data_IF_664146297120
#
_entry.id   IF_664146297120
#
_cell.length_a   1.000
_cell.length_b   1.000
_cell.length_c   1.000
_cell.angle_alpha   90.00
_cell.angle_beta   90.00
_cell.angle_gamma   90.00
#
_symmetry.space_group_name_H-M   'P 1'
#
loop_
_entity.id
_entity.type
_entity.pdbx_description
1 polymer ?
#
# COMPACT_ATOMS: atom_id res chain seq x y z
N UNK A 1 -16.76 -35.29 2.45
CA UNK A 1 -17.17 -35.10 1.08
C UNK A 1 -15.96 -33.91 1.04
N UNK A 2 -14.71 -33.45 0.27
CA UNK A 2 -13.94 -34.59 -1.17
C UNK A 2 -12.58 -33.75 -0.88
N UNK A 3 -11.52 -33.84 -0.12
CA UNK A 3 -10.32 -33.36 0.32
C UNK A 3 -9.66 -33.66 -0.60
N UNK A 4 -10.01 -34.74 -1.90
CA UNK A 4 -8.85 -35.75 -2.57
C UNK A 4 -9.64 -36.12 -3.84
N UNK A 5 -10.79 -35.26 -4.22
CA UNK A 5 -11.02 -35.06 -5.44
C UNK A 5 -11.40 -34.32 -5.99
N UNK A 6 -10.94 -33.93 -7.44
CA UNK A 6 -11.50 -32.41 -7.61
C UNK A 6 -12.65 -31.99 -7.68
N UNK A 7 -13.34 -30.54 -7.09
CA UNK A 7 -14.49 -30.37 -7.38
C UNK A 7 -15.29 -30.05 -8.63
N UNK A 8 -14.37 -29.73 -9.63
CA UNK A 8 -14.58 -29.31 -11.19
C UNK A 8 -14.65 -30.67 -12.03
N UNK A 9 -15.79 -30.78 -12.52
CA UNK A 9 -15.61 -31.85 -13.52
C UNK A 9 -14.67 -32.24 -14.42
N UNK A 10 -14.06 -33.53 -14.17
CA UNK A 10 -12.63 -33.96 -14.74
C UNK A 10 -12.66 -33.91 -16.63
N UNK A 11 -13.86 -34.66 -17.33
CA UNK A 11 -13.57 -34.11 -18.33
C UNK A 11 -13.63 -33.08 -18.56
N UNK A 12 -13.87 -31.80 -18.68
CA UNK A 12 -13.83 -30.51 -18.89
C UNK A 12 -12.31 -29.68 -18.54
N UNK A 13 -11.87 -30.20 -17.00
CA UNK A 13 -10.94 -29.23 -16.65
C UNK A 13 -9.57 -30.58 -16.35
N UNK A 14 -9.37 -31.70 -16.73
CA UNK A 14 -8.43 -32.48 -17.03
C UNK A 14 -7.14 -31.86 -16.49
N UNK A 15 -6.77 -30.71 -18.00
CA UNK A 15 -5.24 -30.32 -18.32
C UNK A 15 -5.45 -28.83 -17.38
N UNK A 16 -6.08 -28.61 -16.41
CA UNK A 16 -6.07 -27.77 -15.83
C UNK A 16 -5.06 -27.86 -14.42
N UNK A 17 -3.72 -27.25 -14.06
CA UNK A 17 -3.30 -26.48 -12.76
C UNK A 17 -3.54 -26.48 -11.40
N UNK A 18 -5.32 -26.61 -11.28
CA UNK A 18 -5.54 -27.44 -10.38
C UNK A 18 -6.20 -28.48 -10.15
N UNK A 19 -6.52 -29.33 -10.96
CA UNK A 19 -6.87 -30.98 -10.88
C UNK A 19 -5.65 -31.46 -11.06
N UNK A 20 -4.33 -30.85 -11.64
CA UNK A 20 -3.06 -31.86 -11.35
C UNK A 20 -2.68 -31.18 -10.26
N UNK A 21 -2.94 -30.55 -9.83
CA UNK A 21 -2.40 -30.24 -8.01
C UNK A 21 -2.79 -31.14 -6.55
N UNK A 22 -4.28 -31.02 -7.52
CA UNK A 22 -5.29 -32.40 -6.62
C UNK A 22 -5.13 -33.20 -6.86
N UNK A 23 -5.14 -33.96 -7.97
CA UNK A 23 -4.14 -35.65 -8.21
C UNK A 23 -3.30 -35.95 -7.72
N UNK A 24 -2.38 -34.76 -7.67
CA UNK A 24 -1.20 -35.17 -6.90
C UNK A 24 -1.39 -35.51 -5.81
N UNK A 25 -1.59 -34.50 -4.93
CA UNK A 25 -2.20 -34.49 -3.91
C UNK A 25 -2.62 -35.96 -3.10
N UNK A 26 -3.69 -36.16 -3.93
CA UNK A 26 -4.54 -37.31 -3.63
C UNK A 26 -3.61 -38.71 -3.93
N UNK A 27 -2.24 -38.85 -4.73
CA UNK A 27 -1.54 -40.05 -5.19
C UNK A 27 -0.42 -39.99 -3.68
N UNK A 28 0.12 -39.22 -3.05
CA UNK A 28 1.58 -38.56 -2.27
C UNK A 28 1.13 -38.95 -0.79
N UNK A 29 -0.39 -39.13 -0.54
CA UNK A 29 -0.83 -38.68 0.55
C UNK A 29 -0.56 -37.26 1.53
N UNK A 30 0.19 -35.94 0.66
CA UNK A 30 0.53 -35.28 0.94
C UNK A 30 -0.60 -34.01 0.94
N UNK A 31 -0.60 -32.58 1.56
CA UNK A 31 -1.93 -32.22 1.63
C UNK A 31 -1.19 -31.25 0.55
N UNK A 32 -2.20 -30.05 0.07
CA UNK A 32 -2.45 -29.18 -1.24
C UNK A 32 -1.41 -28.13 -0.65
N UNK A 33 -1.60 -27.49 0.90
CA UNK A 33 -0.05 -26.80 1.01
C UNK A 33 1.27 -27.41 0.76
N UNK A 34 1.38 -28.63 0.83
CA UNK A 34 2.75 -29.32 0.45
C UNK A 34 3.33 -28.77 -0.88
N UNK A 35 2.33 -28.91 -1.34
CA UNK A 35 2.29 -29.13 -3.14
C UNK A 35 2.57 -27.36 -3.79
N UNK A 36 1.53 -27.05 -3.26
CA UNK A 36 1.39 -25.79 -4.14
C UNK A 36 0.89 -24.65 -2.88
N UNK A 37 2.37 -23.72 -2.16
CA UNK A 37 2.20 -22.72 -1.43
C UNK A 37 3.00 -21.97 -2.06
N UNK A 38 2.19 -21.18 -2.92
CA UNK A 38 2.69 -19.66 -3.76
C UNK A 38 2.94 -18.67 -2.87
N UNK A 39 4.06 -17.31 -2.44
CA UNK A 39 3.78 -16.13 -1.96
C UNK A 39 2.61 -15.21 -2.64
N UNK A 40 1.82 -14.70 -1.66
CA UNK A 40 1.24 -13.83 -2.23
C UNK A 40 1.50 -12.68 -2.80
N UNK A 41 2.64 -12.24 -2.36
CA UNK A 41 3.37 -11.56 -2.70
C UNK A 41 4.36 -11.62 -3.94
N UNK A 42 4.69 -11.24 -5.07
CA UNK A 42 5.98 -11.97 -6.21
C UNK A 42 5.11 -12.74 -6.91
N UNK A 43 4.09 -14.08 -6.99
CA UNK A 43 3.84 -15.51 -7.49
C UNK A 43 2.69 -15.41 -7.44
N UNK A 44 1.72 -14.47 -6.43
CA UNK A 44 0.41 -14.58 -7.18
C UNK A 44 -0.19 -12.75 -7.56
N UNK A 45 0.52 -11.80 -6.61
CA UNK A 45 0.24 -10.19 -6.35
C UNK A 45 1.95 -9.39 -7.02
N UNK A 46 1.72 -9.17 -8.09
CA UNK A 46 3.37 -8.10 -8.50
C UNK A 46 3.25 -7.36 -8.04
N UNK A 47 4.68 -6.76 -6.98
CA UNK A 47 5.20 -5.22 -6.30
C UNK A 47 4.71 -4.32 -7.48
N UNK A 48 5.06 -4.84 -8.68
CA UNK A 48 4.20 -2.87 -9.48
C UNK A 48 2.75 -2.96 -9.38
N UNK A 49 1.75 -3.98 -9.25
CA UNK A 49 0.39 -3.76 -8.98
C UNK A 49 -0.03 -3.59 -7.67
N UNK A 50 0.54 -3.47 -6.82
CA UNK A 50 0.58 -3.05 -5.30
C UNK A 50 0.96 -1.81 -4.95
N UNK A 51 1.90 -1.73 -5.65
CA UNK A 51 2.24 -0.28 -5.67
C UNK A 51 1.30 0.48 -6.48
N UNK A 52 0.62 0.07 -7.71
CA UNK A 52 -0.22 0.87 -9.07
C UNK A 52 -1.55 1.57 -7.79
N UNK A 53 -2.03 0.84 -6.79
CA UNK A 53 -3.00 1.59 -6.00
C UNK A 53 -2.51 2.79 -5.64
N UNK A 54 -3.52 4.19 -6.33
CA UNK A 54 -3.46 5.18 -5.68
C UNK A 54 -3.99 5.50 -4.50
N UNK A 55 -5.13 4.20 -3.70
CA UNK A 55 -5.44 4.57 -2.78
C UNK A 55 -7.12 5.35 -2.80
N UNK A 56 -7.55 5.52 -4.49
CA UNK A 56 -8.65 6.46 -4.53
C UNK A 56 -9.86 5.74 -4.05
N UNK A 57 -10.12 4.60 -3.38
CA UNK A 57 -11.12 3.80 -3.14
C UNK A 57 -12.44 3.86 -4.48
N UNK A 58 -12.26 4.27 -5.48
CA UNK A 58 -13.02 3.98 -6.30
C UNK A 58 -13.73 2.38 -6.78
N UNK A 59 -12.58 1.64 -6.60
CA UNK A 59 -12.97 0.16 -6.82
C UNK A 59 -13.85 -0.19 -5.52
N UNK A 60 -14.30 -0.03 -4.49
CA UNK A 60 -14.75 0.07 -3.29
C UNK A 60 -16.12 0.39 -3.58
N UNK A 61 -16.18 2.20 -3.67
CA UNK A 61 -17.72 2.54 -4.29
C UNK A 61 -18.20 2.08 -5.33
N UNK A 62 -17.71 1.51 -5.88
CA UNK A 62 -18.32 1.09 -7.64
C UNK A 62 -18.87 -0.43 -7.41
N UNK A 63 -18.30 -1.50 -6.27
CA UNK A 63 -18.46 -2.32 -5.36
C UNK A 63 -19.77 -2.81 -4.72
N UNK A 64 -20.73 -4.02 -6.12
CA UNK A 64 -22.27 -4.51 -5.55
C UNK A 64 -21.87 -5.10 -3.99
N UNK A 65 -20.96 -5.72 -3.22
CA UNK A 65 -21.24 -6.45 -2.66
C UNK A 65 -20.03 -5.93 -1.50
N UNK A 66 -19.92 -5.21 -1.47
CA UNK A 66 -19.24 -3.61 -0.50
C UNK A 66 -17.74 -4.56 -0.03
N UNK A 67 -16.70 -5.42 -1.17
CA UNK A 67 -15.59 -5.97 -0.41
C UNK A 67 -14.57 -4.74 -0.71
N UNK A 68 -13.78 -5.16 0.76
CA UNK A 68 -12.45 -4.09 1.24
C UNK A 68 -11.51 -4.41 0.97
N UNK A 69 -11.02 -4.13 -0.46
CA UNK A 69 -9.65 -4.56 -1.46
C UNK A 69 -8.62 -3.76 -0.86
N UNK A 70 -8.94 -2.20 -0.81
CA UNK A 70 -8.03 -1.20 -0.36
C UNK A 70 -7.26 -1.16 0.81
N UNK A 71 -7.50 -1.64 2.11
CA UNK A 71 -7.12 -1.62 3.49
C UNK A 71 -6.40 -3.29 3.37
N UNK A 72 -6.48 -4.05 2.75
CA UNK A 72 -5.39 -5.23 2.01
C UNK A 72 -4.35 -4.95 1.41
N UNK A 73 -4.41 -3.91 0.40
CA UNK A 73 -3.37 -3.59 -0.33
C UNK A 73 -2.60 -2.93 0.41
N UNK A 74 -3.04 -2.25 1.65
CA UNK A 74 -2.11 -1.37 2.55
C UNK A 74 -1.33 -2.31 3.17
N UNK A 75 -1.84 -3.31 3.54
CA UNK A 75 -1.51 -4.06 4.70
C UNK A 75 -0.29 -5.03 4.34
N UNK A 76 -0.30 -5.29 2.74
CA UNK A 76 0.83 -5.62 1.51
C UNK A 76 1.60 -4.66 1.51
N UNK A 77 1.47 -3.58 1.21
CA UNK A 77 2.66 -2.45 1.14
C UNK A 77 3.32 -2.12 3.16
N UNK A 78 2.51 -2.59 3.72
CA UNK A 78 3.34 -2.26 4.94
C UNK A 78 4.02 -3.41 5.19
N UNK A 79 4.14 -4.41 5.44
CA UNK A 79 4.63 -5.74 4.57
C UNK A 79 6.41 -5.78 4.02
N UNK A 80 5.75 -5.36 2.78
CA UNK A 80 7.18 -4.83 2.17
C UNK A 80 8.01 -4.02 2.91
N UNK A 81 7.46 -2.93 3.24
CA UNK A 81 8.06 -1.78 3.76
C UNK A 81 8.91 -2.21 5.11
N UNK A 82 7.98 -2.73 6.10
CA UNK A 82 8.71 -2.98 7.65
C UNK A 82 8.71 -4.39 7.61
N UNK A 83 8.91 -4.59 6.96
CA UNK A 83 9.56 -6.72 7.11
C UNK A 83 10.42 -6.71 6.32
N UNK A 84 10.03 -6.35 4.27
CA UNK A 84 11.27 -6.92 3.50
C UNK A 84 12.07 -5.51 3.01
N UNK A 85 11.67 -4.59 4.33
CA UNK A 85 12.96 -3.16 3.33
C UNK A 85 12.18 -2.47 2.28
N UNK A 86 11.74 -3.54 1.58
CA UNK A 86 11.41 -2.90 -0.28
C UNK A 86 10.13 -1.46 -0.72
N UNK A 87 11.16 -0.37 -0.62
CA UNK A 87 10.01 0.62 -0.90
C UNK A 87 11.15 1.48 -2.08
N UNK A 88 9.87 2.61 -2.57
CA UNK A 88 10.87 3.23 -3.61
C UNK A 88 11.90 3.94 -2.79
N UNK A 89 12.81 4.23 -3.49
CA UNK A 89 14.14 5.34 -2.92
C UNK A 89 13.59 7.05 -2.79
N UNK A 90 12.91 7.37 -3.27
CA UNK A 90 12.06 8.86 -3.32
C UNK A 90 11.48 8.84 -2.06
N UNK A 91 10.63 7.57 -1.65
CA UNK A 91 9.79 7.32 -0.54
C UNK A 91 10.77 7.40 0.43
N UNK A 92 11.59 6.49 0.16
CA UNK A 92 12.57 6.27 1.63
C UNK A 92 13.10 7.61 2.01
N UNK A 93 13.40 8.06 0.84
CA UNK A 93 14.16 9.86 1.17
C UNK A 93 13.44 10.51 2.17
N UNK A 94 12.10 10.58 1.77
CA UNK A 94 10.60 11.31 2.32
C UNK A 94 10.63 10.46 3.83
N UNK A 95 10.73 9.28 4.00
CA UNK A 95 9.96 9.05 5.24
C UNK A 95 11.44 9.53 6.46
N UNK A 96 13.12 9.64 5.80
CA UNK A 96 14.06 10.02 6.27
C UNK A 96 14.09 11.09 6.51
N UNK A 97 13.49 12.42 5.71
CA UNK A 97 13.14 13.42 5.98
C UNK A 97 12.13 13.98 7.22
N UNK A 98 11.16 13.18 7.26
CA UNK A 98 10.07 13.40 8.21
C UNK A 98 10.60 13.12 9.46
N UNK A 99 11.19 12.11 9.52
CA UNK A 99 11.83 11.47 10.81
C UNK A 99 13.07 12.60 11.52
N UNK A 100 14.19 13.01 10.25
CA UNK A 100 15.19 14.11 10.75
C UNK A 100 14.69 15.89 10.82
N UNK A 101 13.52 15.64 10.01
CA UNK A 101 13.16 17.26 10.38
C UNK A 101 11.79 17.40 10.19
N UNK A 102 11.05 16.70 10.58
CA UNK A 102 9.54 16.82 10.70
C UNK A 102 8.82 17.34 9.00
N UNK A 103 8.97 17.11 8.00
CA UNK A 103 9.33 17.51 6.93
C UNK A 103 9.36 16.27 5.66
N UNK A 104 8.32 16.14 4.79
CA UNK A 104 9.04 15.31 3.71
C UNK A 104 9.94 15.71 2.71
N UNK A 105 10.55 16.97 2.26
CA UNK A 105 10.63 17.77 1.24
C UNK A 105 12.18 18.43 2.18
N UNK A 106 12.26 17.42 3.46
CA UNK A 106 13.90 17.88 3.75
C UNK A 106 14.25 19.46 3.70
N UNK A 107 13.35 20.46 3.42
CA UNK A 107 13.59 21.73 3.77
C UNK A 107 14.25 22.70 5.10
N UNK A 108 14.63 23.45 5.55
CA UNK A 108 14.73 23.87 7.24
C UNK A 108 13.94 24.46 7.56
N UNK A 109 13.29 24.12 8.85
CA UNK A 109 12.40 24.81 9.82
C UNK A 109 12.15 26.35 9.51
N UNK A 110 13.28 26.87 9.19
CA UNK A 110 13.13 28.31 9.40
C UNK A 110 12.78 29.22 7.89
N UNK A 111 13.03 28.34 6.70
CA UNK A 111 12.51 28.79 5.16
C UNK A 111 11.17 28.51 5.76
N UNK A 112 10.42 28.06 6.80
CA UNK A 112 8.83 27.42 6.32
C UNK A 112 7.95 28.87 6.39
N UNK A 113 8.48 29.89 6.61
CA UNK A 113 8.04 31.22 6.59
C UNK A 113 8.07 32.00 5.20
N UNK A 114 9.03 31.12 4.23
CA UNK A 114 9.57 32.06 3.17
C UNK A 114 8.13 31.88 2.03
N UNK A 115 7.05 30.75 2.37
CA UNK A 115 5.96 31.23 0.99
C UNK A 115 5.25 32.61 1.65
N UNK A 116 4.96 33.23 2.67
CA UNK A 116 4.62 34.47 3.06
C UNK A 116 4.94 35.22 2.12
N UNK A 117 6.55 35.11 1.21
CA UNK A 117 7.28 36.20 0.35
C UNK A 117 6.74 36.11 -0.70
N UNK A 118 6.03 35.03 -1.43
CA UNK A 118 6.03 34.70 -2.78
C UNK A 118 4.61 35.47 -3.53
N UNK A 119 3.81 36.22 -3.02
CA UNK A 119 2.85 37.16 -3.13
C UNK A 119 3.26 38.81 -2.36
N UNK A 120 4.05 39.60 -2.92
CA UNK A 120 4.53 40.87 -2.52
C UNK A 120 3.07 41.85 -2.28
N UNK A 121 1.82 41.55 -2.59
CA UNK A 121 0.71 42.43 -2.20
C UNK A 121 -0.13 41.75 -1.07
N UNK A 122 0.58 40.68 -0.32
CA UNK A 122 -0.48 40.04 0.27
C UNK A 122 0.59 39.98 1.57
N UNK A 123 0.09 41.05 2.95
CA UNK A 123 0.47 40.88 4.24
C UNK A 123 0.26 39.70 4.92
N UNK A 124 0.85 38.78 5.02
CA UNK A 124 0.25 37.74 6.20
C UNK A 124 0.93 37.70 7.46
N UNK A 125 0.54 38.73 8.53
CA UNK A 125 1.83 38.16 9.95
C UNK A 125 1.85 37.04 10.40
N UNK A 126 2.63 37.25 11.42
CA UNK A 126 2.85 35.87 12.15
C UNK A 126 2.01 36.73 13.83
N UNK A 127 1.85 35.41 14.22
CA UNK A 127 1.10 35.93 16.03
C UNK A 127 2.01 36.26 16.95
N UNK A 128 3.60 35.91 16.37
CA UNK A 128 4.57 37.31 17.06
C UNK A 128 4.59 38.56 16.83
N UNK A 129 4.30 38.83 15.13
CA UNK A 129 4.47 40.12 14.97
C UNK A 129 3.27 40.63 15.06
N UNK A 130 1.94 40.29 15.52
CA UNK A 130 1.13 40.98 15.96
C UNK A 130 1.08 41.20 17.25
N UNK A 131 1.56 40.83 18.25
CA UNK A 131 1.60 40.94 19.32
C UNK A 131 2.78 42.21 19.47
N UNK A 132 3.72 42.25 19.25
CA UNK A 132 4.64 43.52 18.94
C UNK A 132 4.05 44.48 17.97
N UNK A 133 2.59 44.27 17.28
CA UNK A 133 1.79 46.11 16.90
C UNK A 133 0.92 45.91 18.03
N UNK A 134 1.17 45.52 19.24
CA UNK A 134 -0.08 45.22 19.60
C UNK A 134 -1.45 45.24 19.30
N UNK A 135 -1.86 44.58 18.61
CA UNK A 135 -2.91 44.10 17.39
C UNK A 135 -3.07 42.57 17.93
N UNK A 136 -4.64 42.42 18.34
CA UNK A 136 -5.05 41.22 18.65
C UNK A 136 -5.49 40.62 17.39
N UNK A 137 -5.71 39.03 17.68
CA UNK A 137 -6.00 38.28 16.85
C UNK A 137 -7.08 38.06 16.63
N UNK A 138 -7.80 38.75 15.81
CA UNK A 138 -9.80 38.46 15.61
C UNK A 138 -10.30 37.24 15.12
#
# INVERSE_FOLDING_TARGET
MTKQKPWVPTFAFNNTKANQIALAAGLEGASMDDIYSPALIGDVITEEEIWACTTCRNCEDQCPVMNEHVDKIIDLRRYLVMTEGKMDADAQRAMTNIERQGNPWGLNRKEKEKWRDASPEIRIPTVKELKKADEEFE
#
